data_IF_083857016482
#
_entry.id   IF_083857016482
#
_cell.length_a   1.000
_cell.length_b   1.000
_cell.length_c   1.000
_cell.angle_alpha   90.00
_cell.angle_beta   90.00
_cell.angle_gamma   90.00
#
_symmetry.space_group_name_H-M   'P 1'
#
loop_
_entity.id
_entity.type
_entity.pdbx_description
1 polymer ?
#
# COMPACT_ATOMS: atom_id res chain seq x y z
N UNK A 1 -12.65 34.11 -30.21
CA UNK A 1 -13.95 33.21 -31.04
C UNK A 1 -13.98 32.28 -30.39
N UNK A 2 -15.46 31.77 -30.76
CA UNK A 2 -16.28 30.50 -30.14
C UNK A 2 -15.86 29.16 -30.50
N UNK A 3 -15.07 28.37 -29.37
CA UNK A 3 -14.83 26.92 -29.81
C UNK A 3 -15.51 25.99 -30.01
N UNK A 4 -15.92 25.16 -30.45
CA UNK A 4 -17.40 24.07 -30.11
C UNK A 4 -16.77 23.24 -29.55
N UNK A 5 -17.66 22.23 -28.79
CA UNK A 5 -17.99 21.58 -27.42
C UNK A 5 -16.67 20.43 -28.14
N UNK A 6 -16.24 20.47 -29.77
CA UNK A 6 -14.92 19.24 -30.07
C UNK A 6 -14.02 19.98 -30.01
N UNK A 7 -13.41 21.34 -29.59
CA UNK A 7 -12.47 22.26 -29.74
C UNK A 7 -11.73 22.89 -31.18
N UNK A 8 -13.45 22.83 -31.74
CA UNK A 8 -12.62 23.38 -33.49
C UNK A 8 -13.06 24.54 -33.66
N UNK A 9 -12.72 25.38 -34.12
CA UNK A 9 -12.87 27.08 -34.37
C UNK A 9 -13.89 26.85 -34.86
N UNK A 10 -15.22 27.87 -34.57
CA UNK A 10 -16.37 28.01 -35.44
C UNK A 10 -15.88 28.95 -36.28
N UNK A 11 -15.81 29.13 -37.80
CA UNK A 11 -15.69 30.14 -38.53
C UNK A 11 -17.22 30.96 -38.98
N UNK A 12 -17.29 32.27 -38.55
CA UNK A 12 -18.19 33.29 -38.95
C UNK A 12 -18.77 33.12 -40.55
N UNK A 13 -19.63 32.83 -40.86
CA UNK A 13 -20.18 32.61 -41.66
C UNK A 13 -19.80 33.29 -43.20
N UNK A 14 -19.83 32.00 -44.68
CA UNK A 14 -19.37 32.84 -45.87
C UNK A 14 -19.43 31.80 -46.86
N UNK A 15 -19.60 30.78 -46.77
CA UNK A 15 -19.70 29.83 -48.06
C UNK A 15 -20.66 28.64 -47.93
N UNK A 16 -21.17 28.59 -49.44
CA UNK A 16 -21.96 27.20 -49.61
C UNK A 16 -22.24 26.29 -48.76
N UNK A 17 -23.54 25.95 -48.81
CA UNK A 17 -24.62 25.35 -47.68
C UNK A 17 -23.95 23.85 -47.68
N UNK A 18 -23.80 23.00 -48.92
CA UNK A 18 -22.70 21.78 -49.01
C UNK A 18 -21.55 20.99 -48.95
N UNK A 19 -20.78 22.34 -48.76
CA UNK A 19 -19.54 22.15 -48.61
C UNK A 19 -19.01 22.62 -47.00
N UNK A 20 -19.94 22.51 -45.94
CA UNK A 20 -20.07 23.45 -44.85
C UNK A 20 -20.02 22.06 -44.04
N UNK A 21 -21.25 21.20 -44.45
CA UNK A 21 -21.56 19.69 -44.05
C UNK A 21 -20.67 18.66 -44.06
N UNK A 22 -20.16 18.77 -45.00
CA UNK A 22 -18.94 17.39 -44.82
C UNK A 22 -17.38 17.52 -44.66
N UNK A 23 -17.27 19.62 -44.41
CA UNK A 23 -16.31 19.63 -43.68
C UNK A 23 -16.76 19.66 -41.81
N UNK A 24 -17.60 19.84 -41.57
CA UNK A 24 -17.88 19.84 -40.66
C UNK A 24 -17.88 18.56 -39.80
N UNK A 25 -18.34 17.51 -40.58
CA UNK A 25 -18.62 15.91 -40.51
C UNK A 25 -16.92 15.37 -40.41
N UNK A 26 -16.24 15.89 -41.43
CA UNK A 26 -14.60 15.77 -41.26
C UNK A 26 -13.91 15.67 -39.87
N UNK A 27 -14.49 17.41 -39.43
CA UNK A 27 -13.59 17.99 -38.13
C UNK A 27 -14.04 17.40 -36.80
N UNK A 28 -15.58 16.85 -36.88
CA UNK A 28 -16.41 16.03 -36.22
C UNK A 28 -15.75 14.68 -35.98
N UNK A 29 -15.39 13.76 -36.79
CA UNK A 29 -14.78 12.43 -37.04
C UNK A 29 -13.25 12.52 -36.45
N UNK A 30 -12.81 13.24 -36.87
CA UNK A 30 -11.46 13.87 -36.84
C UNK A 30 -11.05 13.96 -34.93
N UNK A 31 -12.27 14.44 -34.17
CA UNK A 31 -12.17 14.80 -32.98
C UNK A 31 -12.47 13.39 -32.01
N UNK A 32 -13.16 12.86 -32.56
CA UNK A 32 -13.59 11.22 -32.16
C UNK A 32 -12.84 10.37 -31.96
N UNK A 33 -12.09 10.39 -33.21
CA UNK A 33 -10.92 9.27 -34.01
C UNK A 33 -9.98 10.02 -32.61
N UNK A 34 -9.55 11.38 -32.39
CA UNK A 34 -8.52 11.88 -32.11
C UNK A 34 -8.01 11.74 -29.93
N UNK A 35 -9.18 11.64 -29.39
CA UNK A 35 -10.27 11.86 -28.28
C UNK A 35 -10.81 10.76 -28.09
N UNK A 36 -11.74 10.14 -28.31
CA UNK A 36 -12.45 8.65 -27.81
C UNK A 36 -10.93 8.07 -27.52
N UNK A 37 -12.06 6.90 -26.54
CA UNK A 37 -11.79 5.63 -26.11
C UNK A 37 -11.82 4.99 -27.46
N UNK A 38 -10.56 3.87 -27.53
CA UNK A 38 -10.95 3.07 -28.67
C UNK A 38 -10.64 1.73 -28.02
N UNK A 39 -11.50 0.69 -29.06
CA UNK A 39 -11.82 -0.39 -28.39
C UNK A 39 -10.81 -1.41 -29.36
N UNK A 40 -9.91 -2.02 -28.51
CA UNK A 40 -9.34 -3.22 -28.80
C UNK A 40 -9.79 -4.53 -29.25
N UNK A 41 -9.22 -5.76 -28.93
CA UNK A 41 -10.20 -7.05 -29.06
C UNK A 41 -10.62 -7.32 -28.20
N UNK A 42 -10.76 -6.60 -26.97
CA UNK A 42 -11.73 -7.28 -25.93
C UNK A 42 -11.60 -5.84 -24.74
N UNK A 43 -10.87 -4.79 -24.99
CA UNK A 43 -11.06 -3.65 -23.85
C UNK A 43 -11.28 -2.37 -24.58
N UNK A 44 -11.16 -0.93 -23.77
CA UNK A 44 -10.96 -0.08 -24.23
C UNK A 44 -9.35 1.11 -23.39
N UNK A 45 -9.39 1.03 -24.61
CA UNK A 45 -7.85 2.09 -24.51
C UNK A 45 -8.09 3.67 -24.42
N UNK A 46 -7.39 4.03 -23.28
CA UNK A 46 -7.43 5.39 -23.67
C UNK A 46 -6.36 6.18 -23.91
N UNK A 47 -5.65 5.58 -24.66
CA UNK A 47 -4.42 6.15 -25.76
C UNK A 47 -3.00 6.56 -25.09
N UNK A 48 -3.01 6.54 -23.36
CA UNK A 48 -2.36 7.50 -22.59
C UNK A 48 -3.31 8.91 -22.20
N UNK A 49 -4.27 9.19 -22.43
CA UNK A 49 -4.80 10.22 -22.04
C UNK A 49 -5.29 10.23 -20.63
N UNK A 50 -4.86 11.65 -19.92
CA UNK A 50 -5.56 11.96 -18.64
C UNK A 50 -6.92 11.75 -18.48
N UNK A 51 -7.48 10.90 -17.77
CA UNK A 51 -8.80 11.18 -17.48
C UNK A 51 -8.87 11.42 -16.22
N UNK A 52 -9.29 13.03 -16.29
CA UNK A 52 -9.98 14.01 -14.94
C UNK A 52 -11.50 13.97 -14.46
N UNK A 53 -11.02 14.45 -13.13
CA UNK A 53 -12.88 14.22 -12.57
C UNK A 53 -13.25 13.29 -12.52
N UNK A 54 -12.91 11.65 -12.06
CA UNK A 54 -13.15 10.62 -11.32
C UNK A 54 -13.65 10.71 -10.42
N UNK A 55 -14.94 9.97 -10.01
CA UNK A 55 -15.61 9.83 -8.21
C UNK A 55 -14.65 9.21 -7.58
N UNK A 56 -14.89 9.09 -6.75
CA UNK A 56 -14.39 7.79 -5.52
C UNK A 56 -15.42 6.71 -6.11
N UNK A 57 -14.72 5.38 -6.05
CA UNK A 57 -14.99 3.86 -6.38
C UNK A 57 -16.04 3.82 -5.47
N UNK A 58 -17.03 3.09 -5.89
CA UNK A 58 -18.59 2.42 -4.78
C UNK A 58 -18.41 1.46 -5.02
N UNK A 59 -18.43 0.50 -6.29
CA UNK A 59 -18.84 -0.55 -6.46
C UNK A 59 -17.13 -1.10 -7.07
N UNK A 60 -17.19 -2.94 -6.93
CA UNK A 60 -15.77 -3.36 -6.76
C UNK A 60 -15.02 -3.17 -8.81
N UNK A 61 -15.96 -2.96 -9.80
CA UNK A 61 -15.65 -3.11 -11.11
C UNK A 61 -15.63 -0.87 -11.87
N UNK A 62 -15.36 -0.07 -10.53
CA UNK A 62 -15.58 1.30 -10.58
C UNK A 62 -13.75 1.52 -11.00
N UNK A 63 -13.85 2.21 -12.13
CA UNK A 63 -12.51 3.05 -12.18
C UNK A 63 -12.36 4.31 -11.20
N UNK A 64 -10.93 3.84 -9.87
CA UNK A 64 -10.01 4.03 -9.23
C UNK A 64 -9.54 5.43 -9.58
N UNK A 65 -9.96 6.54 -9.17
CA UNK A 65 -9.15 8.11 -9.17
C UNK A 65 -7.97 7.70 -8.18
N UNK A 66 -6.37 8.21 -8.50
CA UNK A 66 -5.83 8.41 -8.14
C UNK A 66 -5.18 8.62 -6.42
N UNK A 67 -5.95 9.59 -5.92
CA UNK A 67 -6.39 9.86 -4.83
C UNK A 67 -6.87 8.79 -3.87
N UNK A 68 -7.58 8.10 -4.23
CA UNK A 68 -8.04 7.00 -3.51
C UNK A 68 -7.22 6.11 -3.34
N UNK A 69 -6.45 5.70 -4.09
CA UNK A 69 -5.76 4.84 -3.53
C UNK A 69 -4.59 5.27 -3.57
N UNK A 70 -3.71 6.94 -2.94
CA UNK A 70 -3.02 7.24 -2.38
C UNK A 70 -3.39 6.94 -0.63
N UNK A 71 -4.50 7.37 -0.49
CA UNK A 71 -5.27 7.46 0.38
C UNK A 71 -5.19 5.81 1.35
N UNK A 72 -5.94 4.98 0.66
CA UNK A 72 -5.59 3.41 1.24
C UNK A 72 -4.50 3.23 1.27
N UNK A 73 -3.35 3.48 0.48
CA UNK A 73 -1.67 3.03 0.74
C UNK A 73 -1.32 3.73 1.65
N UNK A 74 -1.40 4.27 1.96
CA UNK A 74 -0.87 5.20 3.28
C UNK A 74 -2.22 5.15 4.51
N UNK A 75 -3.41 4.39 4.61
CA UNK A 75 -3.81 3.78 5.73
C UNK A 75 -3.16 2.57 5.95
N UNK A 76 -2.98 1.33 4.53
CA UNK A 76 -2.06 0.28 4.93
C UNK A 76 -0.65 0.79 5.62
N UNK A 77 -0.06 1.64 5.27
CA UNK A 77 1.58 1.78 5.81
C UNK A 77 1.29 2.12 7.01
N UNK A 78 0.48 2.65 7.67
CA UNK A 78 0.44 3.15 9.17
C UNK A 78 -0.19 2.01 9.81
N UNK A 79 -0.75 1.12 9.45
CA UNK A 79 -1.40 -0.26 10.15
C UNK A 79 0.15 -0.83 9.83
N UNK A 80 0.58 -1.07 9.01
CA UNK A 80 2.13 -1.59 9.02
C UNK A 80 3.13 -1.46 10.25
N UNK A 81 3.00 0.13 10.40
CA UNK A 81 3.89 0.51 11.13
C UNK A 81 3.50 0.07 12.64
N UNK A 82 2.36 0.31 12.70
CA UNK A 82 1.60 0.55 14.31
C UNK A 82 2.04 -1.47 14.46
N UNK A 83 1.81 -2.76 13.67
CA UNK A 83 1.88 -3.90 13.56
C UNK A 83 3.44 -4.02 14.11
N UNK A 84 4.57 -3.33 13.17
CA UNK A 84 5.80 -3.61 13.60
C UNK A 84 6.30 -3.01 15.08
N UNK A 85 5.79 -1.53 15.63
CA UNK A 85 6.34 -1.27 16.93
C UNK A 85 5.38 -2.38 18.19
N UNK A 86 4.41 -3.10 17.52
CA UNK A 86 3.73 -4.05 19.01
C UNK A 86 4.65 -5.31 19.10
N UNK A 87 5.02 -6.08 17.81
CA UNK A 87 6.03 -6.82 17.37
C UNK A 87 7.38 -6.78 18.34
N UNK A 88 7.87 -5.15 17.84
CA UNK A 88 9.14 -4.95 19.00
C UNK A 88 9.00 -4.97 20.31
N UNK A 89 7.60 -4.47 20.92
CA UNK A 89 7.49 -4.15 22.18
C UNK A 89 7.55 -5.78 22.94
N UNK A 90 6.55 -6.90 22.11
CA UNK A 90 6.53 -8.04 22.65
C UNK A 90 7.63 -8.60 22.44
N UNK A 91 9.05 -8.54 21.43
CA UNK A 91 10.31 -8.93 21.63
C UNK A 91 10.85 -8.47 22.67
N UNK A 92 11.03 -7.10 22.87
CA UNK A 92 11.24 -6.88 24.07
C UNK A 92 10.96 -7.10 25.51
N UNK A 93 9.56 -7.25 25.43
CA UNK A 93 9.24 -8.29 27.15
C UNK A 93 9.28 -9.31 26.86
N UNK A 94 9.34 -10.16 26.19
CA UNK A 94 10.04 -11.38 25.97
C UNK A 94 11.26 -12.05 26.31
N UNK A 95 12.47 -10.43 25.68
CA UNK A 95 13.94 -10.54 26.20
C UNK A 95 14.08 -10.37 27.62
N UNK A 96 13.51 -9.25 28.01
CA UNK A 96 13.53 -9.29 29.49
C UNK A 96 12.87 -10.31 30.57
N UNK A 97 11.42 -11.22 30.20
CA UNK A 97 11.54 -12.30 30.98
C UNK A 97 12.62 -13.45 31.08
N UNK A 98 13.17 -12.98 29.89
CA UNK A 98 14.23 -14.26 29.67
C UNK A 98 15.33 -13.73 30.61
N UNK A 99 16.16 -12.80 30.59
CA UNK A 99 17.01 -12.14 31.37
C UNK A 99 16.30 -12.41 33.12
N UNK A 100 15.52 -11.89 33.26
CA UNK A 100 14.90 -12.31 34.53
C UNK A 100 14.63 -14.31 34.99
N UNK A 101 14.91 -14.96 33.60
CA UNK A 101 14.45 -16.02 33.69
C UNK A 101 16.12 -16.79 34.24
N UNK A 102 16.90 -16.49 33.10
CA UNK A 102 18.40 -16.75 33.26
C UNK A 102 19.33 -16.30 34.63
N UNK A 103 18.75 -14.99 35.21
CA UNK A 103 19.40 -14.78 36.51
C UNK A 103 18.86 -15.63 37.62
N UNK A 104 17.59 -16.28 37.77
CA UNK A 104 17.18 -16.76 38.56
C UNK A 104 17.59 -18.62 38.36
N UNK A 105 17.86 -18.89 37.36
CA UNK A 105 19.43 -19.61 36.67
C UNK A 105 20.42 -19.80 37.63
N UNK A 106 20.94 -19.00 37.60
CA UNK A 106 22.31 -18.61 37.97
C UNK A 106 22.36 -19.02 39.16
N UNK A 107 21.13 -18.14 39.98
CA UNK A 107 21.25 -17.93 41.66
C UNK A 107 21.06 -19.63 41.92
N UNK A 108 20.19 -20.36 41.22
CA UNK A 108 19.94 -21.84 41.76
C UNK A 108 21.01 -22.73 41.29
N UNK A 109 21.75 -22.87 40.25
CA UNK A 109 23.22 -23.00 40.22
C UNK A 109 23.98 -22.92 41.27
N UNK A 110 24.15 -21.58 41.63
CA UNK A 110 25.25 -21.57 42.81
C UNK A 110 24.73 -22.11 43.71
N UNK A 111 23.55 -21.94 44.61
CA UNK A 111 23.08 -22.82 46.02
C UNK A 111 22.88 -24.30 45.52
N UNK A 112 22.87 -24.73 44.26
CA UNK A 112 23.08 -26.37 44.34
C UNK A 112 24.88 -26.79 44.51
N UNK A 113 25.38 -25.94 44.08
CA UNK A 113 26.95 -25.87 44.42
C UNK A 113 27.02 -26.14 45.38
N UNK A 114 26.85 -25.04 46.04
CA UNK A 114 27.25 -24.44 47.99
C UNK A 114 26.74 -26.08 48.90
N UNK A 115 25.57 -26.45 48.21
CA UNK A 115 25.07 -27.80 49.03
C UNK A 115 25.95 -29.22 48.73
N UNK A 116 25.98 -28.53 47.19
CA UNK A 116 27.32 -30.32 47.20
C UNK A 116 28.44 -30.31 47.75
N UNK A 117 29.23 -29.03 47.66
CA UNK A 117 30.24 -28.88 48.54
C UNK A 117 30.37 -29.15 49.92
N UNK A 118 28.75 -28.60 50.64
CA UNK A 118 28.51 -29.08 52.20
C UNK A 118 28.71 -30.67 52.18
N UNK A 119 27.90 -31.13 51.22
CA UNK A 119 27.89 -32.65 51.85
C UNK A 119 29.04 -33.32 51.52
N UNK A 120 29.76 -33.06 50.17
CA UNK A 120 31.08 -33.61 50.35
C UNK A 120 31.71 -33.45 51.20
N UNK A 121 31.88 -32.30 52.16
CA UNK A 121 33.13 -31.66 53.10
C UNK A 121 32.29 -32.50 54.62
N UNK A 122 31.02 -32.95 54.47
CA UNK A 122 30.11 -33.78 55.31
C UNK A 122 31.05 -35.02 55.57
N UNK A 123 31.10 -35.57 53.92
CA UNK A 123 31.29 -37.10 53.49
C UNK A 123 32.43 -37.56 54.31
N UNK A 124 33.61 -36.48 54.05
CA UNK A 124 35.43 -36.48 53.65
C UNK A 124 35.54 -36.76 55.34
N UNK A 125 34.59 -35.45 56.34
CA UNK A 125 34.80 -35.62 58.00
C UNK A 125 34.08 -37.11 58.87
N UNK A 126 32.73 -37.72 57.47
CA UNK A 126 32.51 -39.05 58.36
C UNK A 126 33.61 -40.17 58.56
N UNK A 127 34.40 -40.02 57.39
CA UNK A 127 35.44 -41.27 57.56
C UNK A 127 36.32 -41.15 58.48
N UNK A 128 36.20 -40.24 59.66
CA UNK A 128 37.49 -40.35 61.05
C UNK A 128 37.26 -41.10 61.89
N UNK A 129 35.62 -41.68 62.38
CA UNK A 129 36.02 -41.73 63.36
C UNK A 129 35.88 -43.63 63.32
#
# INVERSE_FOLDING_TARGET
MPINKFGTLLKDGGGSNTNQHYRYNALVRNYVRDNALCVTSTDYDARSHKIKHVAEPLDDDDAVNKQYVQQNLQILKNEIVELNNNVQQNVLNLKDQLNELNKKMEILQSSLQVVVNTLRNKFIRGEQN
#
